data_IF_590662221552
#
_entry.id   IF_590662221552
#
_cell.length_a   1.000
_cell.length_b   1.000
_cell.length_c   1.000
_cell.angle_alpha   90.00
_cell.angle_beta   90.00
_cell.angle_gamma   90.00
#
_symmetry.space_group_name_H-M   'P 1'
#
loop_
_entity.id
_entity.type
_entity.pdbx_description
1 polymer ?
#
# COMPACT_ATOMS: atom_id res chain seq x y z
N UNK A 1 -10.38 -3.42 -0.71
CA UNK A 1 -9.90 -3.61 1.05
C UNK A 1 -10.42 -2.40 1.47
N UNK A 2 -11.69 -2.92 2.70
CA UNK A 2 -11.63 -2.00 4.00
C UNK A 2 -10.31 -0.82 4.48
N UNK A 3 -10.57 0.33 5.04
CA UNK A 3 -9.65 1.05 5.46
C UNK A 3 -9.13 0.52 7.10
N UNK A 4 -8.40 0.27 7.80
CA UNK A 4 -7.71 -0.67 8.69
C UNK A 4 -7.70 1.02 10.04
N UNK A 5 -8.87 1.21 10.03
CA UNK A 5 -9.29 2.61 11.09
C UNK A 5 -10.98 2.78 10.89
N UNK A 6 -10.93 2.71 12.81
CA UNK A 6 -12.57 2.69 13.64
C UNK A 6 -12.97 4.40 13.99
N UNK A 7 -13.76 4.74 13.39
CA UNK A 7 -13.45 6.81 13.60
C UNK A 7 -14.11 6.49 15.35
N UNK A 8 -13.42 6.75 16.52
CA UNK A 8 -13.91 6.47 17.66
C UNK A 8 -13.16 5.36 18.76
N UNK A 9 -12.37 4.04 17.84
CA UNK A 9 -11.72 3.30 19.00
C UNK A 9 -10.34 3.58 18.42
N UNK A 10 -10.22 3.63 20.22
CA UNK A 10 -8.61 3.75 20.19
C UNK A 10 -7.59 2.51 19.92
N UNK A 11 -8.43 1.43 19.16
CA UNK A 11 -8.20 0.42 18.68
C UNK A 11 -7.45 0.72 17.21
N UNK A 12 -6.62 0.56 16.83
CA UNK A 12 -5.91 0.30 15.32
C UNK A 12 -6.10 -1.13 14.68
N UNK A 13 -6.60 -1.05 13.29
CA UNK A 13 -7.33 -2.43 12.78
C UNK A 13 -5.94 -2.26 11.78
N UNK A 14 -5.40 -3.48 11.23
CA UNK A 14 -4.93 -3.86 9.58
C UNK A 14 -6.25 -3.54 8.69
N UNK A 15 -5.61 -2.89 7.49
CA UNK A 15 -6.27 -2.57 6.26
C UNK A 15 -7.53 -4.43 5.95
N UNK A 16 -8.17 -4.11 5.88
CA UNK A 16 -9.02 -5.38 4.97
C UNK A 16 -8.56 -5.69 3.54
N UNK A 17 -8.22 -7.13 3.49
CA UNK A 17 -8.13 -7.24 2.04
C UNK A 17 -9.14 -7.02 0.90
N UNK A 18 -8.54 -6.94 -0.35
CA UNK A 18 -9.69 -7.01 -1.15
C UNK A 18 -10.54 -7.93 -1.74
N UNK A 19 -11.28 -7.96 -2.37
CA UNK A 19 -12.53 -9.10 -2.79
C UNK A 19 -11.47 -9.60 -4.26
N UNK A 20 -12.34 -10.55 -4.26
CA UNK A 20 -11.62 -11.75 -5.27
C UNK A 20 -12.80 -11.09 -6.66
N UNK A 21 -12.12 -11.25 -7.48
CA UNK A 21 -12.57 -11.21 -8.94
C UNK A 21 -12.87 -12.52 -10.03
N UNK A 22 -13.95 -12.51 -10.30
CA UNK A 22 -13.81 -14.55 -10.95
C UNK A 22 -14.67 -14.37 -12.05
N UNK A 23 -14.45 -14.89 -13.05
CA UNK A 23 -15.11 -15.12 -14.73
C UNK A 23 -15.47 -16.76 -14.31
N UNK A 24 -16.91 -16.71 -14.52
CA UNK A 24 -17.51 -18.51 -13.49
C UNK A 24 -17.84 -19.41 -14.81
N UNK A 25 -17.66 -19.18 -15.75
CA UNK A 25 -17.44 -19.98 -16.89
C UNK A 25 -16.11 -21.19 -17.27
N UNK A 26 -14.95 -20.43 -16.92
CA UNK A 26 -13.66 -21.01 -17.27
C UNK A 26 -13.03 -21.18 -15.94
N UNK A 27 -13.68 -21.18 -14.64
CA UNK A 27 -13.37 -20.97 -13.42
C UNK A 27 -11.78 -20.20 -13.13
N UNK A 28 -11.57 -18.87 -13.37
CA UNK A 28 -10.69 -18.08 -13.50
C UNK A 28 -11.12 -17.23 -12.09
N UNK A 29 -9.91 -17.16 -10.89
CA UNK A 29 -10.61 -16.36 -9.68
C UNK A 29 -8.69 -15.61 -9.74
N UNK A 30 -8.90 -14.16 -10.33
CA UNK A 30 -8.22 -13.37 -9.33
C UNK A 30 -8.13 -12.92 -7.94
N UNK A 31 -7.45 -13.33 -7.18
CA UNK A 31 -7.24 -13.10 -5.54
C UNK A 31 -7.11 -12.23 -5.37
N UNK A 32 -8.18 -11.46 -4.56
CA UNK A 32 -7.75 -9.82 -4.22
C UNK A 32 -6.74 -9.63 -3.08
N UNK A 33 -6.06 -8.06 -3.36
CA UNK A 33 -4.69 -7.97 -2.41
C UNK A 33 -4.87 -7.83 -0.83
N UNK A 34 -4.31 -8.44 -0.13
CA UNK A 34 -3.79 -8.00 1.38
C UNK A 34 -3.94 -6.70 1.93
N UNK A 35 -4.46 -6.71 2.79
CA UNK A 35 -4.56 -5.27 3.38
C UNK A 35 -2.99 -5.26 4.58
N UNK A 36 -2.62 -3.95 3.98
CA UNK A 36 -1.51 -3.55 5.21
C UNK A 36 -1.50 -3.66 6.46
N UNK A 37 -0.21 -4.01 7.25
CA UNK A 37 -0.27 -4.34 8.96
C UNK A 37 -0.49 -3.00 9.01
N UNK A 38 -0.66 -3.07 10.71
CA UNK A 38 -0.90 -1.89 11.76
C UNK A 38 -0.43 -1.90 12.86
N UNK A 39 0.27 -1.07 13.42
CA UNK A 39 0.76 -1.17 15.04
C UNK A 39 -0.67 -0.86 15.70
N UNK A 40 -0.75 -1.82 16.32
CA UNK A 40 -2.29 -1.79 17.37
C UNK A 40 -1.92 -1.44 18.71
N UNK A 41 -0.64 -1.47 19.48
CA UNK A 41 0.13 -0.89 20.38
C UNK A 41 1.70 -1.23 20.38
N UNK A 42 2.37 -0.99 21.61
CA UNK A 42 3.49 -0.75 22.09
C UNK A 42 4.56 -2.49 21.44
N UNK A 43 3.71 -3.23 21.89
CA UNK A 43 4.14 -4.62 21.69
C UNK A 43 3.43 -5.79 21.37
N UNK A 44 1.94 -5.19 20.10
CA UNK A 44 1.72 -6.04 19.53
C UNK A 44 0.72 -5.33 18.15
N UNK A 45 1.89 -5.94 17.14
CA UNK A 45 1.32 -5.33 15.30
C UNK A 45 0.38 -6.31 15.06
N UNK A 46 -0.57 -5.71 14.42
CA UNK A 46 -1.43 -6.80 13.76
C UNK A 46 -0.64 -7.23 12.59
N UNK A 47 -0.25 -8.42 11.56
CA UNK A 47 0.24 -8.50 10.79
C UNK A 47 -0.36 -8.26 9.45
N UNK A 48 0.00 -7.94 8.44
CA UNK A 48 -0.68 -7.72 7.36
C UNK A 48 -0.92 -8.77 6.70
N UNK A 49 -2.45 -8.93 5.75
CA UNK A 49 -3.05 -9.69 5.05
C UNK A 49 -2.56 -10.44 3.96
N UNK A 50 -2.46 -11.70 3.43
CA UNK A 50 -2.05 -12.22 2.55
C UNK A 50 -3.38 -12.25 1.59
N UNK A 51 -2.77 -12.52 0.43
CA UNK A 51 -3.70 -12.27 -1.27
C UNK A 51 -2.96 -12.58 -2.19
N UNK A 52 -3.90 -12.25 -3.48
CA UNK A 52 -3.43 -12.24 -4.84
C UNK A 52 -1.98 -11.56 -4.45
N UNK A 53 -1.30 -9.84 -3.91
CA UNK A 53 -0.25 -9.93 -3.69
C UNK A 53 -0.50 -9.11 -2.08
N UNK A 54 0.57 -9.72 -1.05
CA UNK A 54 1.11 -9.17 0.13
C UNK A 54 0.18 -7.72 0.81
N UNK A 55 -0.01 -7.37 1.96
CA UNK A 55 0.22 -5.96 2.51
C UNK A 55 1.95 -6.31 3.07
N UNK A 56 2.42 -4.83 3.05
CA UNK A 56 3.20 -4.54 3.93
C UNK A 56 3.50 -4.32 5.58
N UNK A 57 4.33 -5.14 5.59
CA UNK A 57 4.31 -4.79 6.85
C UNK A 57 4.56 -3.63 8.15
N UNK A 58 3.85 -3.81 8.76
CA UNK A 58 4.07 -1.95 9.64
C UNK A 58 5.53 -2.81 10.93
N UNK A 59 6.37 -1.54 11.13
CA UNK A 59 7.25 -1.92 12.28
C UNK A 59 6.82 -1.00 13.59
N UNK A 60 7.35 -1.51 14.93
CA UNK A 60 7.01 -2.22 15.93
C UNK A 60 8.04 -0.60 16.69
N UNK A 61 7.16 0.42 17.47
CA UNK A 61 7.91 1.25 18.43
C UNK A 61 8.71 0.55 19.71
N UNK A 62 9.27 -0.16 20.10
CA UNK A 62 9.65 -0.59 21.29
C UNK A 62 10.37 -2.00 21.16
N UNK A 63 10.51 -2.56 20.01
CA UNK A 63 11.40 -3.67 19.29
C UNK A 63 11.51 -4.01 18.10
N UNK A 64 12.82 -4.79 17.41
CA UNK A 64 13.44 -4.77 16.20
C UNK A 64 12.15 -5.78 15.36
N UNK A 65 11.34 -6.48 16.04
CA UNK A 65 10.03 -7.60 15.42
C UNK A 65 8.71 -6.29 15.36
N UNK A 66 8.88 -5.66 13.86
CA UNK A 66 8.07 -5.70 13.12
C UNK A 66 6.63 -6.19 13.11
N UNK A 67 5.45 -5.95 12.69
CA UNK A 67 4.14 -7.09 11.93
C UNK A 67 4.81 -8.42 11.10
N UNK A 68 4.10 -9.07 10.67
CA UNK A 68 4.27 -9.78 8.96
C UNK A 68 4.09 -9.61 8.22
N UNK A 69 4.59 -9.56 7.46
CA UNK A 69 4.50 -9.23 6.06
C UNK A 69 3.45 -10.32 5.45
N UNK A 70 2.29 -9.86 4.54
CA UNK A 70 1.41 -10.92 3.90
C UNK A 70 2.16 -11.63 2.90
N UNK A 71 1.68 -12.72 2.52
CA UNK A 71 2.66 -13.48 1.31
C UNK A 71 1.42 -13.09 0.08
N UNK A 72 1.88 -13.31 -1.01
CA UNK A 72 1.29 -13.06 -2.19
C UNK A 72 0.99 -14.52 -2.37
N UNK A 73 -0.08 -14.37 -3.84
CA UNK A 73 -0.40 -15.90 -4.30
C UNK A 73 0.77 -16.35 -5.45
N UNK A 74 1.35 -17.88 -5.77
CA UNK A 74 2.08 -17.97 -6.49
C UNK A 74 1.54 -17.73 -7.67
N UNK A 75 2.11 -17.11 -8.93
CA UNK A 75 0.99 -16.95 -10.42
C UNK A 75 0.37 -15.74 -10.46
N UNK A 76 0.14 -15.02 -8.94
CA UNK A 76 -1.04 -13.74 -9.39
C UNK A 76 -0.20 -12.53 -8.53
N UNK A 77 0.59 -12.69 -7.50
CA UNK A 77 1.67 -11.28 -7.28
C UNK A 77 2.34 -11.98 -6.25
N UNK A 78 3.38 -11.05 -5.83
CA UNK A 78 4.63 -11.06 -4.68
C UNK A 78 3.81 -10.68 -3.46
N UNK A 79 5.36 -11.17 -2.39
CA UNK A 79 4.85 -10.71 -0.98
C UNK A 79 4.84 -9.24 -0.47
N UNK A 80 4.22 -8.44 0.44
CA UNK A 80 4.82 -7.82 0.99
C UNK A 80 5.87 -7.42 1.34
N UNK A 81 6.43 -6.05 1.54
CA UNK A 81 7.74 -6.04 1.78
C UNK A 81 7.91 -6.11 3.57
N UNK A 82 9.25 -6.59 4.12
CA UNK A 82 9.16 -6.68 5.27
C UNK A 82 9.30 -5.48 6.26
N UNK A 83 9.17 -5.34 7.99
CA UNK A 83 9.59 -3.73 8.35
C UNK A 83 10.92 -3.97 8.89
N UNK A 84 11.50 -2.60 8.61
CA UNK A 84 12.75 -2.45 9.60
C UNK A 84 12.59 -2.37 11.13
N UNK A 85 13.64 -1.90 11.68
CA UNK A 85 13.67 -1.28 12.77
C UNK A 85 13.17 -0.40 13.26
N UNK A 86 11.86 -0.09 14.17
CA UNK A 86 11.27 1.01 15.29
C UNK A 86 9.70 1.29 14.01
N UNK A 87 10.79 2.48 13.08
CA UNK A 87 9.49 3.42 12.77
C UNK A 87 10.03 3.11 11.02
N UNK A 88 10.11 1.48 10.23
CA UNK A 88 10.61 1.55 8.55
C UNK A 88 9.72 0.19 8.84
N UNK A 89 8.52 0.97 7.37
CA UNK A 89 7.17 -0.10 7.37
C UNK A 89 7.59 -0.68 6.26
N UNK A 90 7.17 -1.81 5.75
CA UNK A 90 7.32 -2.30 4.38
C UNK A 90 6.17 -1.57 3.21
N UNK A 91 6.61 -1.47 2.09
CA UNK A 91 5.21 -1.65 1.22
C UNK A 91 4.24 -2.85 0.41
N UNK A 92 3.33 -2.45 -0.09
CA UNK A 92 2.47 -3.92 -0.52
C UNK A 92 3.47 -4.18 -1.74
N UNK A 93 3.11 -5.63 -1.82
CA UNK A 93 3.50 -6.30 -3.14
C UNK A 93 2.54 -5.68 -4.39
N UNK A 94 3.26 -6.05 -5.10
CA UNK A 94 2.89 -5.84 -6.60
C UNK A 94 2.42 -7.42 -7.67
N UNK A 95 1.68 -7.29 -8.58
CA UNK A 95 1.77 -8.23 -9.37
C UNK A 95 3.27 -8.80 -9.98
N UNK A 96 4.31 -7.88 -10.47
CA UNK A 96 5.64 -7.91 -10.61
C UNK A 96 6.61 -8.16 -10.06
N UNK A 97 6.12 -7.42 -8.50
CA UNK A 97 7.07 -7.71 -7.77
C UNK A 97 7.12 -7.35 -6.32
N UNK A 98 7.69 -7.96 -5.83
CA UNK A 98 7.82 -7.56 -4.12
C UNK A 98 7.84 -6.43 -3.61
N UNK A 99 7.01 -6.02 -2.57
CA UNK A 99 7.29 -4.80 -1.92
C UNK A 99 8.08 -4.24 -1.36
N UNK A 100 8.86 -3.04 -1.18
CA UNK A 100 10.04 -2.66 -0.97
C UNK A 100 10.63 -2.98 0.94
N UNK A 101 11.44 -3.25 1.43
CA UNK A 101 11.74 -3.27 2.74
C UNK A 101 12.06 -1.61 2.98
N UNK A 102 11.35 -1.90 4.50
CA UNK A 102 11.32 -0.63 6.06
C UNK A 102 12.37 -0.17 5.83
N UNK A 103 14.02 -1.07 5.81
CA UNK A 103 15.09 -0.62 5.48
C UNK A 103 15.58 -0.15 4.64
N UNK A 104 15.48 -0.45 3.73
CA UNK A 104 15.66 0.30 2.15
C UNK A 104 14.81 1.41 1.83
N UNK A 105 13.57 1.20 1.30
CA UNK A 105 12.67 2.13 0.34
C UNK A 105 10.81 2.04 0.83
N UNK A 106 10.93 1.23 1.29
CA UNK A 106 9.17 1.15 2.16
C UNK A 106 8.21 1.27 0.47
N UNK A 107 9.04 1.26 -0.80
CA UNK A 107 7.97 1.38 -1.84
C UNK A 107 7.18 0.45 -2.36
N UNK A 108 5.98 0.70 -2.69
CA UNK A 108 5.27 -0.52 -3.21
C UNK A 108 5.93 -1.27 -4.57
N UNK A 109 5.76 -2.51 -3.92
CA UNK A 109 6.17 -3.52 -5.18
C UNK A 109 5.22 -3.30 -6.96
N UNK A 110 6.15 -3.17 -8.09
CA UNK A 110 5.80 -2.92 -9.26
C UNK A 110 4.88 -4.07 -9.81
N UNK A 111 3.55 -2.99 -10.33
CA UNK A 111 2.78 -4.70 -11.05
C UNK A 111 3.20 -5.37 -12.14
N UNK A 112 2.37 -5.59 -12.99
CA UNK A 112 3.02 -6.61 -14.38
C UNK A 112 2.58 -5.72 -15.59
N UNK A 113 3.72 -5.87 -16.37
CA UNK A 113 3.35 -4.81 -17.36
C UNK A 113 2.58 -5.78 -18.65
N UNK A 114 1.55 -5.50 -19.04
CA UNK A 114 0.76 -6.58 -20.29
C UNK A 114 0.08 -5.39 -21.33
N UNK A 115 0.01 -6.05 -22.41
CA UNK A 115 -0.13 -5.41 -23.89
C UNK A 115 -1.58 -5.73 -24.45
N UNK A 116 -2.15 -6.22 -23.40
CA UNK A 116 -3.56 -7.25 -24.05
C UNK A 116 -4.91 -5.94 -24.33
N UNK A 117 -4.69 -5.08 -24.18
CA UNK A 117 -5.65 -3.82 -24.67
C UNK A 117 -4.87 -3.31 -26.06
N UNK A 118 -3.95 -3.90 -26.40
CA UNK A 118 -3.19 -3.40 -27.44
C UNK A 118 -2.05 -2.02 -27.76
N UNK A 119 -1.73 -1.78 -26.37
CA UNK A 119 -0.34 -1.20 -25.71
C UNK A 119 -0.56 -1.41 -24.25
N UNK A 120 0.87 -1.46 -24.17
CA UNK A 120 1.75 -1.72 -23.14
C UNK A 120 1.18 -1.02 -21.59
N UNK A 121 0.57 -1.73 -20.96
CA UNK A 121 0.45 -0.99 -19.27
C UNK A 121 0.53 -1.89 -17.96
N UNK A 122 0.99 -0.85 -17.32
CA UNK A 122 1.39 -1.20 -15.80
C UNK A 122 0.10 -1.73 -15.02
N UNK A 123 -0.34 -3.03 -14.62
CA UNK A 123 -1.73 -3.78 -13.70
C UNK A 123 -1.22 -3.83 -11.94
N UNK A 124 -2.28 -3.65 -11.30
CA UNK A 124 -1.93 -4.52 -9.55
C UNK A 124 -0.48 -4.16 -8.93
N UNK A 125 0.03 -2.18 -9.30
CA UNK A 125 1.35 -2.28 -8.51
C UNK A 125 0.35 -2.14 -6.99
N UNK A 126 1.71 -2.39 -6.23
CA UNK A 126 1.29 -2.23 -5.07
C UNK A 126 1.51 -1.26 -3.95
N UNK A 127 1.07 -0.73 -3.00
CA UNK A 127 0.90 0.80 -2.20
C UNK A 127 2.39 1.23 -1.36
N UNK A 128 2.48 2.55 -1.29
CA UNK A 128 3.74 2.38 -0.93
C UNK A 128 3.74 2.71 0.81
N UNK A 129 4.45 2.48 2.18
CA UNK A 129 4.41 2.36 3.17
C UNK A 129 4.57 3.92 3.97
N UNK A 130 3.79 3.98 4.63
CA UNK A 130 4.01 5.56 5.24
C UNK A 130 5.60 5.88 5.75
N UNK A 131 6.52 7.04 6.07
CA UNK A 131 7.33 7.68 6.68
C UNK A 131 7.42 7.67 8.13
N UNK A 132 7.82 7.86 9.09
CA UNK A 132 8.07 8.13 10.47
C UNK A 132 8.73 9.19 10.51
N UNK A 133 10.06 9.32 9.36
CA UNK A 133 11.41 9.86 9.98
C UNK A 133 11.74 9.92 8.72
N UNK A 134 12.16 11.59 8.32
CA UNK A 134 12.21 11.72 6.89
C UNK A 134 14.52 11.26 6.95
N UNK A 135 14.92 11.64 8.18
CA UNK A 135 16.45 11.48 8.09
C UNK A 135 17.05 9.76 7.22
N UNK A 136 15.94 9.12 7.27
CA UNK A 136 16.17 7.74 6.79
C UNK A 136 15.88 6.91 5.44
N UNK A 137 15.14 8.26 4.65
CA UNK A 137 14.73 7.76 3.07
C UNK A 137 16.04 9.00 2.31
N UNK A 138 17.10 9.18 2.77
CA UNK A 138 17.83 10.13 1.76
C UNK A 138 17.23 11.35 1.42
N UNK A 139 16.09 11.45 1.71
CA UNK A 139 15.54 12.29 0.56
C UNK A 139 14.51 11.71 -0.42
N UNK A 140 14.53 10.39 -0.64
CA UNK A 140 13.54 9.45 -1.84
C UNK A 140 12.34 9.63 -1.21
N UNK A 141 11.28 9.42 -1.86
CA UNK A 141 9.95 9.70 -1.56
C UNK A 141 9.05 8.12 -1.73
N UNK A 142 8.52 7.73 -1.12
CA UNK A 142 7.43 6.89 -1.17
C UNK A 142 7.03 6.74 -1.87
N UNK A 143 7.25 5.95 -2.99
CA UNK A 143 6.31 5.95 -4.22
C UNK A 143 5.45 3.94 -3.67
N UNK A 144 4.18 4.88 -4.33
CA UNK A 144 3.18 3.35 -5.00
C UNK A 144 4.39 2.61 -6.01
N UNK A 145 3.97 1.29 -6.12
CA UNK A 145 4.44 0.29 -7.41
C UNK A 145 3.71 0.82 -8.70
N UNK A 146 4.14 0.84 -9.80
CA UNK A 146 3.97 0.72 -11.50
C UNK A 146 2.56 0.07 -11.15
N UNK A 147 1.41 0.81 -11.91
CA UNK A 147 -0.20 -0.02 -12.38
C UNK A 147 -0.75 0.14 -11.24
N UNK A 148 -0.75 1.27 -10.77
CA UNK A 148 -1.89 2.16 -10.19
C UNK A 148 -1.31 1.96 -8.38
N UNK A 149 -0.55 1.79 -8.27
CA UNK A 149 0.02 1.73 -6.72
C UNK A 149 -0.26 3.37 -5.69
N UNK A 150 -0.68 3.07 -4.99
CA UNK A 150 -1.45 4.49 -4.21
C UNK A 150 -0.11 4.90 -2.91
N UNK A 151 0.32 5.93 -3.79
CA UNK A 151 1.78 6.52 -2.66
C UNK A 151 1.52 6.57 -1.02
N UNK A 152 2.07 6.87 -0.04
CA UNK A 152 2.12 6.33 1.59
C UNK A 152 2.37 7.64 1.85
N UNK A 153 1.59 7.94 3.21
CA UNK A 153 1.37 9.32 3.56
C UNK A 153 2.46 9.56 4.36
N UNK A 154 3.25 10.95 3.98
CA UNK A 154 4.51 11.49 5.11
C UNK A 154 4.04 11.53 6.29
N UNK A 155 5.33 11.86 7.67
CA UNK A 155 4.65 11.93 8.80
C UNK A 155 5.11 13.04 9.13
N UNK A 156 5.64 14.22 8.03
CA UNK A 156 6.32 15.55 9.23
C UNK A 156 5.47 16.36 7.60
N UNK A 157 5.18 17.63 8.23
CA UNK A 157 5.34 19.23 7.58
C UNK A 157 6.35 19.41 7.01
N UNK A 158 6.68 19.17 5.84
CA UNK A 158 7.79 19.90 5.23
C UNK A 158 8.69 18.90 4.40
N UNK A 159 8.65 17.84 5.06
CA UNK A 159 9.01 16.28 4.12
C UNK A 159 8.04 15.48 3.16
N UNK A 160 7.74 16.70 2.41
CA UNK A 160 6.22 16.30 1.50
C UNK A 160 6.50 14.96 0.82
N UNK A 161 6.28 13.97 0.98
CA UNK A 161 6.20 12.75 0.26
C UNK A 161 5.34 13.39 -0.74
N UNK A 162 6.34 13.30 -1.69
CA UNK A 162 5.64 13.68 -3.45
C UNK A 162 4.85 11.76 -3.54
N UNK A 163 3.23 12.02 -3.53
CA UNK A 163 2.95 11.08 -3.99
C UNK A 163 3.68 11.10 -5.40
N UNK A 164 4.54 10.09 -5.53
CA UNK A 164 4.55 9.91 -7.40
C UNK A 164 3.17 8.51 -7.33
N UNK A 165 2.42 8.67 -8.32
CA UNK A 165 1.61 7.63 -8.52
C UNK A 165 2.21 6.80 -9.65
N UNK A 166 2.18 5.25 -9.45
CA UNK A 166 3.07 4.49 -10.45
C UNK A 166 2.75 5.35 -11.91
N UNK A 167 3.62 5.25 -12.94
CA UNK A 167 3.75 5.68 -13.80
C UNK A 167 2.43 5.24 -14.38
N UNK A 168 1.23 6.19 -14.89
CA UNK A 168 -0.04 5.55 -15.65
C UNK A 168 0.62 5.47 -16.97
N UNK A 169 -0.47 4.41 -17.51
CA UNK A 169 -0.91 3.84 -18.60
C UNK A 169 -2.09 5.26 -18.92
N UNK A 170 -1.52 5.73 -19.84
CA UNK A 170 -2.78 6.96 -20.27
C UNK A 170 -4.09 7.10 -20.32
N UNK A 171 -4.54 7.95 -19.20
CA UNK A 171 -5.67 8.45 -18.21
C UNK A 171 -6.84 7.24 -18.10
N UNK A 172 -6.28 6.31 -17.97
CA UNK A 172 -7.64 5.21 -17.50
C UNK A 172 -6.86 5.00 -15.78
N UNK A 173 -6.17 5.52 -15.47
CA UNK A 173 -5.86 5.03 -14.11
C UNK A 173 -5.19 6.36 -13.54
N UNK A 174 -5.76 6.99 -12.37
CA UNK A 174 -5.13 7.84 -11.46
C UNK A 174 -5.13 7.04 -9.81
N UNK A 175 -3.36 7.31 -9.59
CA UNK A 175 -2.89 7.14 -8.51
C UNK A 175 -3.87 8.00 -7.64
N UNK A 176 -4.55 7.72 -6.47
CA UNK A 176 -5.14 8.98 -5.49
C UNK A 176 -3.69 9.65 -4.88
N UNK A 177 -3.64 10.75 -4.92
CA UNK A 177 -3.01 11.73 -4.01
C UNK A 177 -2.66 11.85 -2.81
N UNK A 178 -1.90 11.57 -1.63
CA UNK A 178 -2.01 12.01 -0.27
C UNK A 178 -2.83 13.41 -0.09
N UNK A 179 -3.41 13.74 0.45
CA UNK A 179 -4.23 14.63 0.88
C UNK A 179 -3.23 15.82 1.13
N UNK A 180 -3.37 16.67 0.11
CA UNK A 180 -1.95 18.23 0.62
C UNK A 180 -2.40 18.92 1.99
N UNK A 181 -1.36 19.16 2.65
CA UNK A 181 -0.90 20.16 3.84
C UNK A 181 -1.57 21.07 3.43
N UNK A 182 -2.18 21.73 4.69
CA UNK A 182 -2.33 23.42 5.04
C UNK A 182 -2.06 23.36 6.41
N UNK A 183 -1.45 22.56 7.28
CA UNK A 183 -0.71 22.72 8.84
C UNK A 183 0.30 21.84 9.05
N UNK A 184 0.91 22.50 9.93
CA UNK A 184 1.60 21.51 10.36
C UNK A 184 1.29 20.28 11.33
N UNK A 185 0.13 19.77 11.24
CA UNK A 185 -0.85 19.05 12.21
C UNK A 185 -1.65 18.29 11.82
N UNK A 186 -1.32 18.76 10.43
CA UNK A 186 -2.35 17.87 9.31
C UNK A 186 -2.22 16.30 9.19
N UNK A 187 -3.12 15.59 9.51
CA UNK A 187 -3.29 14.11 9.60
C UNK A 187 -2.91 13.48 7.81
N UNK A 188 -2.49 12.92 7.72
CA UNK A 188 -1.78 12.60 6.16
C UNK A 188 -2.58 11.33 5.93
N UNK A 189 -3.81 11.10 4.77
CA UNK A 189 -4.06 9.93 4.49
C UNK A 189 -3.27 9.10 3.38
N UNK A 190 -2.98 7.77 2.84
CA UNK A 190 -2.37 7.50 1.93
C UNK A 190 -3.29 7.13 1.01
N UNK A 191 -2.70 7.31 -0.15
CA UNK A 191 -3.09 7.57 -1.29
C UNK A 191 -3.93 6.04 -1.93
N UNK A 192 -5.28 6.23 -2.50
CA UNK A 192 -5.88 5.24 -2.91
C UNK A 192 -5.08 5.43 -4.07
N UNK A 193 -5.62 3.33 -4.05
CA UNK A 193 -4.85 2.51 -5.38
C UNK A 193 -5.80 3.30 -6.96
N UNK A 194 -5.02 2.96 -8.15
CA UNK A 194 -5.86 3.63 -9.07
C UNK A 194 -7.08 2.55 -9.55
N UNK A 195 -8.02 3.53 -9.98
CA UNK A 195 -9.58 2.98 -11.06
C UNK A 195 -8.89 1.98 -11.76
N UNK A 196 -9.45 0.67 -12.06
CA UNK A 196 -9.49 -0.20 -13.13
C UNK A 196 -7.88 -0.78 -12.97
N UNK A 197 -7.06 -0.89 -11.86
CA UNK A 197 -6.22 -1.41 -11.74
C UNK A 197 -5.64 -2.68 -11.06
N UNK A 198 -6.34 -2.57 -10.15
CA UNK A 198 -6.24 -3.91 -8.92
C UNK A 198 -4.75 -3.05 -7.77
N UNK A 199 -4.19 -1.97 -8.01
CA UNK A 199 -3.36 -1.00 -7.40
C UNK A 199 -4.08 -1.29 -5.96
N UNK A 200 -2.48 -1.28 -4.94
CA UNK A 200 -2.92 -1.39 -3.79
C UNK A 200 -3.43 0.03 -3.06
N UNK A 201 -3.79 0.58 -2.11
CA UNK A 201 -3.65 1.62 -1.28
C UNK A 201 -2.30 2.28 -0.66
N UNK A 202 -1.67 3.27 -0.40
CA UNK A 202 -1.23 3.23 0.53
C UNK A 202 -1.19 3.55 1.97
N UNK A 203 0.26 3.27 2.73
CA UNK A 203 -0.01 3.66 4.05
C UNK A 203 -0.66 5.24 4.71
N UNK A 204 -0.89 5.24 5.59
CA UNK A 204 -1.23 5.96 6.93
C UNK A 204 -0.43 6.86 7.67
N UNK A 205 -0.57 7.76 7.62
CA UNK A 205 0.36 8.40 8.67
C UNK A 205 -0.08 8.06 10.25
N UNK A 206 1.05 7.93 11.35
CA UNK A 206 0.87 8.22 13.00
C UNK A 206 1.60 9.13 13.86
N UNK A 207 0.94 10.29 13.96
CA UNK A 207 1.37 10.95 14.95
C UNK A 207 1.12 11.00 16.79
N UNK A 208 2.37 11.32 17.11
CA UNK A 208 2.10 10.67 18.11
C UNK A 208 1.21 11.31 19.64
N UNK A 209 0.55 12.10 19.37
CA UNK A 209 -0.36 13.04 20.38
C UNK A 209 -1.85 12.31 20.42
N UNK A 210 -1.75 10.69 20.06
CA UNK A 210 -3.21 10.23 20.74
C UNK A 210 -4.48 10.20 20.05
N UNK A 211 -4.95 11.55 19.36
CA UNK A 211 -6.07 11.98 19.28
C UNK A 211 -6.85 11.22 17.65
N UNK A 212 -6.26 11.72 16.77
CA UNK A 212 -6.54 11.03 15.56
C UNK A 212 -5.37 10.23 14.34
N UNK A 213 -5.32 9.64 13.68
CA UNK A 213 -4.60 8.65 12.83
C UNK A 213 -4.59 9.65 11.43
N UNK A 214 -3.69 9.21 10.35
CA UNK A 214 -3.83 9.14 8.90
C UNK A 214 -4.26 7.73 8.42
N UNK A 215 -5.32 7.84 7.76
CA UNK A 215 -5.89 6.74 7.25
C UNK A 215 -4.99 5.83 6.32
N UNK A 216 -5.59 4.62 6.02
CA UNK A 216 -4.58 4.02 4.85
C UNK A 216 -5.35 4.30 3.56
N UNK A 217 -5.13 4.33 2.18
CA UNK A 217 -5.34 4.32 1.33
C UNK A 217 -6.50 3.18 1.13
N UNK A 218 -7.68 3.26 0.41
CA UNK A 218 -8.16 2.17 -0.57
C UNK A 218 -7.25 1.64 -1.72
N UNK A 219 -7.56 0.29 -1.57
CA UNK A 219 -7.47 -0.57 -3.23
C UNK A 219 -8.05 0.14 -3.83
N UNK A 220 -7.30 0.00 -5.24
CA UNK A 220 -8.12 0.35 -6.76
C UNK A 220 -9.05 -1.23 -6.79
N UNK A 221 -10.07 -0.45 -7.67
CA UNK A 221 -10.76 -1.08 -8.44
C UNK A 221 -9.89 -2.45 -9.23
N UNK A 222 -10.21 -4.04 -9.39
CA UNK A 222 -9.82 -4.45 -10.60
C UNK A 222 -10.68 -4.24 -12.32
N UNK A 223 -10.02 -4.85 -12.77
CA UNK A 223 -10.05 -4.94 -14.36
C UNK A 223 -10.44 -6.20 -15.11
N UNK A 224 -11.35 -6.47 -15.89
CA UNK A 224 -11.51 -8.08 -16.41
C UNK A 224 -11.12 -7.53 -17.80
N UNK A 225 -10.32 -7.72 -18.62
CA UNK A 225 -9.93 -7.88 -20.43
C UNK A 225 -9.89 -9.12 -21.07
N UNK A 226 -10.37 -9.44 -21.88
CA UNK A 226 -10.19 -10.52 -22.51
C UNK A 226 -10.07 -10.03 -24.29
N UNK A 227 -9.07 -11.16 -24.94
CA UNK A 227 -8.76 -10.70 -26.17
C UNK A 227 -9.36 -12.09 -26.74
N UNK A 228 -9.96 -11.80 -27.71
CA UNK A 228 -10.47 -12.71 -28.40
C UNK A 228 -9.57 -12.45 -30.23
#
# INVERSE_FOLDING_TARGET
GARGYDPGSTNRHAGGNGGDSSISGPGITAIGGGGGATEHSENNPEPAGSGGSGGGASGSRSNSNGSVHGTGTPGQGHDGGTSGSHWYMGGGGGAGAVGGSGNSSGHGGDGLEDDILGTSYWWAGGGGSNTHHPAYYNGDKIRGGKGGGGAGAPCHSGHGGVSIPGPDANGITTAGAPTSQTSQWNWHSGGSGGKHTGGGGGGGDYHGNGITHGRGGLGGSGIVAIKF
#
